data_IF_983961342439
#
_entry.id   IF_983961342439
#
_cell.length_a   1.000
_cell.length_b   1.000
_cell.length_c   1.000
_cell.angle_alpha   90.00
_cell.angle_beta   90.00
_cell.angle_gamma   90.00
#
_symmetry.space_group_name_H-M   'P 1'
#
loop_
_entity.id
_entity.type
_entity.pdbx_description
1 polymer ?
#
# COMPACT_ATOMS: atom_id res chain seq x y z
N UNK A 1 -0.25 -6.92 9.80
CA UNK A 1 0.94 -7.71 10.64
C UNK A 1 -0.17 -9.27 11.12
N UNK A 2 0.89 -9.37 11.98
CA UNK A 2 0.15 -10.74 12.06
C UNK A 2 -0.93 -11.36 13.31
N UNK A 3 -1.22 -10.25 14.03
CA UNK A 3 -1.89 -9.98 15.20
C UNK A 3 -3.27 -8.94 14.74
N UNK A 4 -3.71 -8.44 13.21
CA UNK A 4 -4.55 -7.60 12.58
C UNK A 4 -4.86 -8.13 11.30
N UNK A 5 -6.16 -7.82 11.15
CA UNK A 5 -6.93 -8.67 10.04
C UNK A 5 -6.29 -8.02 8.68
N UNK A 6 -6.27 -8.98 7.65
CA UNK A 6 -5.10 -8.19 6.70
C UNK A 6 -5.92 -7.27 5.61
N UNK A 7 -5.25 -6.48 5.40
CA UNK A 7 -5.69 -4.92 4.80
C UNK A 7 -6.34 -5.02 3.53
N UNK A 8 -6.29 -6.62 2.54
CA UNK A 8 -7.49 -6.36 1.85
C UNK A 8 -9.27 -7.28 2.12
N UNK A 9 -8.97 -7.84 3.22
CA UNK A 9 -10.31 -8.11 3.93
C UNK A 9 -11.27 -6.92 4.36
N UNK A 10 -10.17 -5.79 5.33
CA UNK A 10 -10.82 -4.78 5.90
C UNK A 10 -11.33 -3.95 4.48
N UNK A 11 -10.56 -3.63 3.42
CA UNK A 11 -10.93 -3.01 2.47
C UNK A 11 -12.28 -3.36 1.45
N UNK A 12 -12.50 -4.53 1.80
CA UNK A 12 -14.08 -5.35 0.92
C UNK A 12 -15.12 -5.22 1.95
N UNK A 13 -14.72 -5.05 3.06
CA UNK A 13 -16.09 -4.87 3.64
C UNK A 13 -17.20 -3.58 3.81
N UNK A 14 -16.67 -2.74 3.49
CA UNK A 14 -17.15 -1.06 2.80
C UNK A 14 -17.89 -1.73 1.83
N UNK A 15 -19.47 -1.70 1.74
CA UNK A 15 -20.30 -1.48 1.04
C UNK A 15 -21.24 -2.44 0.46
N UNK A 16 -22.68 -2.60 0.10
CA UNK A 16 -23.75 -3.18 -0.05
C UNK A 16 -23.69 -3.45 -1.25
N UNK A 17 -23.25 -3.83 -1.77
CA UNK A 17 -22.88 -3.78 -2.96
C UNK A 17 -22.14 -5.91 -3.72
N UNK A 18 -22.97 -5.95 -4.69
CA UNK A 18 -22.49 -7.63 -4.99
C UNK A 18 -21.39 -8.04 -5.26
N UNK A 19 -20.90 -8.90 -4.74
CA UNK A 19 -19.51 -9.63 -4.62
C UNK A 19 -18.26 -9.40 -5.93
N UNK A 20 -18.76 -9.07 -7.08
CA UNK A 20 -17.75 -8.86 -7.77
C UNK A 20 -17.30 -7.18 -7.84
N UNK A 21 -18.21 -6.47 -7.68
CA UNK A 21 -17.89 -5.22 -7.46
C UNK A 21 -17.18 -4.80 -6.54
N UNK A 22 -17.40 -5.32 -5.17
CA UNK A 22 -16.46 -5.41 -4.43
C UNK A 22 -14.83 -5.74 -4.26
N UNK A 23 -14.86 -6.88 -4.52
CA UNK A 23 -13.41 -7.45 -5.02
C UNK A 23 -12.43 -6.09 -5.87
N UNK A 24 -13.24 -5.89 -6.36
CA UNK A 24 -12.75 -4.58 -7.58
C UNK A 24 -12.35 -3.85 -7.13
N UNK A 25 -13.38 -3.18 -6.34
CA UNK A 25 -13.11 -2.16 -5.57
C UNK A 25 -11.83 -2.25 -3.92
N UNK A 26 -11.98 -3.40 -3.64
CA UNK A 26 -11.17 -3.47 -2.31
C UNK A 26 -9.52 -3.47 -3.14
N UNK A 27 -9.15 -3.91 -4.48
CA UNK A 27 -8.06 -4.18 -5.37
C UNK A 27 -8.03 -2.68 -5.52
N UNK A 28 -8.45 -1.58 -5.84
CA UNK A 28 -8.23 0.06 -6.06
C UNK A 28 -7.94 0.17 -5.05
N UNK A 29 -8.54 0.15 -4.04
CA UNK A 29 -7.73 1.06 -2.44
C UNK A 29 -6.99 0.16 -2.28
N UNK A 30 -6.51 -1.20 -2.44
CA UNK A 30 -5.29 -1.64 -1.77
C UNK A 30 -4.24 -0.98 -2.69
N UNK A 31 -4.22 -0.80 -4.06
CA UNK A 31 -3.04 -0.15 -4.73
C UNK A 31 -3.14 1.32 -4.53
N UNK A 32 -4.28 2.33 -4.03
CA UNK A 32 -3.86 3.07 -3.10
C UNK A 32 -3.46 3.19 -1.87
N UNK A 33 -3.63 2.38 -1.26
CA UNK A 33 -3.21 2.15 0.06
C UNK A 33 -1.16 1.86 -0.17
N UNK A 34 -1.03 0.81 -1.24
CA UNK A 34 0.53 0.53 -1.06
C UNK A 34 0.79 1.80 -1.90
N UNK A 35 0.57 2.62 -2.75
CA UNK A 35 1.04 4.37 -3.18
C UNK A 35 1.30 4.74 -2.02
N UNK A 36 0.71 4.79 -1.05
CA UNK A 36 0.46 5.83 -0.15
C UNK A 36 1.82 5.45 0.85
N UNK A 37 1.52 4.53 1.27
CA UNK A 37 2.98 3.40 1.95
C UNK A 37 4.11 4.07 1.59
N UNK A 38 4.24 3.68 -0.41
CA UNK A 38 5.50 3.24 -0.58
C UNK A 38 5.96 5.22 -0.90
N UNK A 39 5.33 6.37 -1.07
CA UNK A 39 5.70 7.51 -0.83
C UNK A 39 5.80 8.00 0.17
N UNK A 40 5.01 8.01 1.55
CA UNK A 40 5.32 8.66 3.01
C UNK A 40 6.90 8.04 3.09
N UNK A 41 6.98 9.55 4.21
CA UNK A 41 8.18 9.21 5.03
C UNK A 41 8.73 7.60 5.70
N UNK A 42 9.15 7.10 6.09
CA UNK A 42 9.64 6.08 7.33
C UNK A 42 9.82 4.77 6.34
N UNK A 43 10.15 3.50 7.15
CA UNK A 43 10.18 2.16 6.41
C UNK A 43 8.83 1.90 5.93
N UNK A 44 8.61 1.37 4.57
CA UNK A 44 7.32 0.58 4.42
C UNK A 44 7.62 -0.98 4.60
N UNK A 45 6.17 -1.58 5.64
CA UNK A 45 6.97 -2.62 5.74
C UNK A 45 5.30 -3.53 5.30
N UNK A 46 5.57 -4.42 4.32
CA UNK A 46 4.80 -5.48 3.64
C UNK A 46 4.17 -6.48 4.28
N UNK A 47 3.21 -7.32 4.57
CA UNK A 47 3.05 -9.01 5.08
C UNK A 47 2.94 -9.54 4.41
N UNK A 48 3.71 -10.84 4.88
CA UNK A 48 3.77 -11.54 3.65
C UNK A 48 2.26 -11.70 2.91
N UNK A 49 2.03 -12.39 1.43
CA UNK A 49 1.00 -12.01 1.12
C UNK A 49 0.25 -10.78 0.55
N UNK A 50 0.00 -9.98 1.41
CA UNK A 50 -0.66 -8.80 0.88
C UNK A 50 -0.31 -8.24 -0.05
N UNK A 51 1.05 -8.17 -0.84
CA UNK A 51 1.88 -8.26 -2.42
C UNK A 51 0.84 -9.12 -3.35
N UNK A 52 0.72 -10.01 -2.79
CA UNK A 52 -0.28 -11.07 -3.98
C UNK A 52 -2.01 -11.19 -3.58
N UNK A 53 -2.65 -10.33 -2.56
CA UNK A 53 -4.17 -10.41 -2.45
C UNK A 53 -4.28 -11.51 -1.51
N UNK A 54 -3.58 -11.90 -0.30
CA UNK A 54 -3.87 -12.79 0.57
C UNK A 54 -4.72 -12.01 1.40
N UNK A 55 -6.22 -12.63 1.99
CA UNK A 55 -7.39 -12.16 2.93
C UNK A 55 -7.14 -13.00 3.71
N UNK A 56 -7.33 -12.39 4.84
CA UNK A 56 -8.10 -13.08 6.18
C UNK A 56 -8.32 -12.12 7.04
N UNK A 57 -9.71 -12.51 8.15
CA UNK A 57 -9.99 -11.91 9.32
C UNK A 57 -9.19 -12.01 10.69
N UNK A 58 -9.48 -11.89 11.88
CA UNK A 58 -8.36 -12.37 12.72
C UNK A 58 -7.55 -13.73 12.93
N UNK A 59 -6.66 -13.72 13.70
CA UNK A 59 -5.62 -14.77 13.86
C UNK A 59 -6.73 -15.98 14.20
N UNK A 60 -6.76 -17.36 13.82
CA UNK A 60 -5.46 -17.37 13.23
C UNK A 60 -5.82 -17.42 11.53
N UNK A 61 -6.37 -16.80 11.21
CA UNK A 61 -7.01 -16.92 9.50
C UNK A 61 -6.22 -15.93 8.84
N UNK A 62 -5.97 -14.88 9.58
CA UNK A 62 -4.60 -13.60 8.77
C UNK A 62 -3.40 -14.52 8.41
N UNK A 63 -2.87 -15.42 9.63
CA UNK A 63 -1.81 -16.50 8.93
C UNK A 63 -1.65 -17.72 7.95
N UNK A 64 -2.67 -17.48 6.78
CA UNK A 64 -3.01 -18.25 6.17
C UNK A 64 -1.13 -18.38 5.46
N UNK A 65 -1.35 -19.69 4.44
CA UNK A 65 0.33 -20.22 3.60
C UNK A 65 -0.02 -19.31 2.60
N UNK A 66 1.33 -18.51 1.76
CA UNK A 66 1.28 -18.09 0.62
C UNK A 66 0.93 -18.75 -0.20
N UNK A 67 -0.01 -18.08 -1.70
CA UNK A 67 -0.77 -18.68 -2.46
C UNK A 67 0.22 -18.91 -3.44
N UNK A 68 1.28 -19.96 -3.10
CA UNK A 68 1.75 -20.24 -4.28
C UNK A 68 1.31 -20.92 -5.76
N UNK A 69 2.23 -20.15 -6.91
CA UNK A 69 1.32 -20.24 -8.26
C UNK A 69 -0.40 -20.06 -8.31
N UNK A 70 -0.94 -19.12 -7.60
CA UNK A 70 -1.90 -18.40 -7.98
C UNK A 70 -1.79 -17.29 -7.25
N UNK A 71 -1.21 -16.39 -6.92
CA UNK A 71 -0.70 -15.33 -7.04
C UNK A 71 -1.33 -14.25 -7.42
N UNK A 72 -1.97 -13.07 -7.10
CA UNK A 72 -1.76 -11.93 -8.07
C UNK A 72 -1.33 -11.24 -8.87
N UNK A 73 -1.28 -11.51 -9.46
CA UNK A 73 0.43 -10.94 -10.12
C UNK A 73 0.00 -9.27 -10.46
N UNK A 74 -1.07 -9.13 -10.80
CA UNK A 74 -1.25 -7.48 -11.39
C UNK A 74 -0.66 -6.45 -9.97
N UNK A 75 -1.36 -6.97 -8.40
CA UNK A 75 -0.78 -6.41 -7.23
C UNK A 75 0.46 -7.02 -7.48
N UNK A 76 0.97 -7.85 -7.44
CA UNK A 76 2.43 -8.10 -7.55
C UNK A 76 3.36 -7.15 -8.59
N UNK A 77 3.00 -6.90 -9.34
CA UNK A 77 3.50 -6.16 -10.52
C UNK A 77 3.44 -4.70 -9.66
N UNK A 78 2.20 -4.05 -9.49
CA UNK A 78 2.33 -3.04 -9.24
C UNK A 78 3.33 -2.74 -7.57
N UNK A 79 3.42 -3.03 -6.46
CA UNK A 79 4.19 -3.59 -5.47
C UNK A 79 5.41 -3.08 -6.00
N UNK A 80 5.90 -4.11 -7.05
CA UNK A 80 7.32 -4.28 -7.50
C UNK A 80 7.62 -2.37 -7.95
N UNK A 81 6.68 -2.53 -9.22
CA UNK A 81 6.47 -0.76 -9.19
C UNK A 81 7.01 0.26 -8.39
N UNK A 82 6.15 0.06 -7.57
CA UNK A 82 6.39 1.40 -6.50
C UNK A 82 7.44 1.24 -5.27
N UNK A 83 7.72 -0.06 -5.31
CA UNK A 83 9.24 -0.38 -4.72
C UNK A 83 10.53 -0.24 -5.41
N UNK A 84 10.44 -0.15 -6.97
CA UNK A 84 11.22 0.81 -7.50
C UNK A 84 11.18 1.90 -8.31
N UNK A 85 9.79 2.83 -7.98
CA UNK A 85 9.90 4.37 -7.92
C UNK A 85 10.21 4.93 -6.35
N UNK A 86 10.44 4.16 -5.28
CA UNK A 86 10.83 4.61 -3.97
C UNK A 86 12.22 4.36 -4.27
N UNK A 87 12.91 3.33 -4.79
CA UNK A 87 14.33 2.78 -4.97
C UNK A 87 15.00 3.65 -5.88
N UNK A 88 14.49 4.86 -6.71
CA UNK A 88 15.23 5.39 -8.03
C UNK A 88 14.78 6.64 -7.45
N UNK A 89 14.33 7.51 -6.33
CA UNK A 89 14.00 8.51 -6.33
C UNK A 89 14.39 8.57 -4.98
N UNK A 90 15.56 9.45 -4.43
CA UNK A 90 15.58 9.81 -2.87
C UNK A 90 14.67 10.92 -2.13
N UNK A 91 14.16 11.39 -3.02
CA UNK A 91 13.15 12.21 -1.90
C UNK A 91 12.24 11.42 -1.42
N UNK A 92 11.83 10.12 -2.29
CA UNK A 92 10.90 9.13 -1.54
C UNK A 92 11.40 8.47 -0.43
N UNK A 93 12.66 8.79 -0.34
CA UNK A 93 13.45 7.94 0.73
C UNK A 93 13.42 8.85 1.98
N UNK A 94 13.85 9.92 1.89
CA UNK A 94 15.04 11.12 3.11
C UNK A 94 14.21 12.37 2.34
N UNK A 95 13.21 12.61 1.27
CA UNK A 95 13.12 13.79 1.17
C UNK A 95 11.96 14.55 2.18
N UNK A 96 12.14 15.59 2.89
CA UNK A 96 11.13 16.67 3.08
C UNK A 96 9.50 16.54 2.77
N UNK A 97 9.11 15.83 3.97
CA UNK A 97 7.33 16.04 3.40
C UNK A 97 6.64 17.44 3.71
N UNK A 98 5.97 17.45 2.65
CA UNK A 98 5.15 18.77 2.20
C UNK A 98 3.74 18.34 2.04
N UNK A 99 2.94 18.90 3.14
CA UNK A 99 1.62 19.19 3.33
C UNK A 99 1.30 20.06 1.76
N UNK A 100 0.19 19.92 0.70
CA UNK A 100 0.03 20.41 -0.24
C UNK A 100 -2.03 20.81 -0.12
N UNK A 101 -2.30 20.18 0.17
CA UNK A 101 -3.66 19.83 0.20
C UNK A 101 -4.37 18.72 0.52
N UNK A 102 -5.74 19.53 1.19
CA UNK A 102 -6.33 18.20 1.59
C UNK A 102 -8.43 18.93 1.40
N UNK A 103 -9.20 17.93 0.92
CA UNK A 103 -10.36 19.05 0.80
C UNK A 103 -11.14 17.35 0.15
N UNK A 104 -12.80 17.28 1.07
CA UNK A 104 -13.02 16.30 0.57
C UNK A 104 -12.07 14.50 0.60
N UNK A 105 -12.05 14.08 -0.95
CA UNK A 105 -11.70 12.52 -1.05
C UNK A 105 -9.92 13.31 -1.96
N UNK A 106 -9.84 14.09 -1.74
CA UNK A 106 -8.26 14.43 -2.16
C UNK A 106 -7.58 14.95 -1.17
N UNK A 107 -5.97 14.18 -1.03
CA UNK A 107 -5.30 14.63 0.20
C UNK A 107 -3.80 14.35 -1.53
N UNK A 108 -3.23 15.45 -0.68
CA UNK A 108 -1.91 15.87 -1.71
C UNK A 108 -0.31 16.36 -1.31
N UNK A 109 0.26 15.46 -1.51
CA UNK A 109 1.60 16.01 -0.62
C UNK A 109 2.78 16.09 -1.51
N UNK A 110 4.05 16.74 -0.97
CA UNK A 110 5.16 16.46 -2.02
C UNK A 110 6.18 16.08 -0.82
N UNK A 111 7.34 15.23 -1.50
CA UNK A 111 8.64 14.66 -1.34
C UNK A 111 10.16 15.49 -1.83
N UNK A 112 10.32 16.10 -1.26
CA UNK A 112 11.37 16.82 -1.59
C UNK A 112 12.40 16.76 -1.39
N UNK A 113 14.12 16.69 -2.04
CA UNK A 113 15.36 17.12 -1.66
C UNK A 113 15.85 18.36 -2.04
N UNK A 114 16.36 19.43 -1.68
CA UNK A 114 16.85 20.98 -2.11
C UNK A 114 18.24 21.04 -1.39
N UNK A 115 18.84 21.59 -2.97
CA UNK A 115 20.10 21.83 -2.76
C UNK A 115 21.27 20.63 -2.42
N UNK A 116 20.57 19.06 -2.81
CA UNK A 116 21.07 17.94 -2.81
C UNK A 116 21.07 17.50 -0.97
N UNK A 117 20.27 18.46 -0.42
CA UNK A 117 20.30 17.98 1.31
C UNK A 117 18.58 17.31 1.47
N UNK A 118 18.57 16.35 2.48
CA UNK A 118 17.67 15.80 3.22
C UNK A 118 17.37 15.82 4.22
N UNK A 119 16.54 15.01 4.63
CA UNK A 119 16.63 15.49 6.33
C UNK A 119 17.01 15.49 7.16
N UNK A 120 18.53 14.42 6.86
CA UNK A 120 19.43 14.36 7.80
C UNK A 120 20.93 15.08 7.51
N UNK A 121 20.37 16.09 6.41
CA UNK A 121 21.92 17.00 6.11
C UNK A 121 22.53 17.28 5.49
#
# INVERSE_FOLDING_TARGET
>A
SHDIERILTVLGEDGDTATQSAECIAEKRMRLMELWQMTMPGAPCIYYGDEVGVTGKKDPDNRRTYPWGHENTELLEWTKRLTALRRRTDALQTGRFIFLYADGDVFAYARVIEGGRDVFG
#
